data_IF_296716449924
#
_entry.id   IF_296716449924
#
_cell.length_a   1.000
_cell.length_b   1.000
_cell.length_c   1.000
_cell.angle_alpha   90.00
_cell.angle_beta   90.00
_cell.angle_gamma   90.00
#
_symmetry.space_group_name_H-M   'P 1'
#
loop_
_entity.id
_entity.type
_entity.pdbx_description
1 polymer ?
#
# COMPACT_ATOMS: atom_id res chain seq x y z
N UNK A 1 11.57 -27.97 13.31
CA UNK A 1 10.23 -27.34 12.56
C UNK A 1 9.73 -26.39 12.96
N UNK A 2 10.63 -25.42 12.72
CA UNK A 2 11.16 -24.08 12.81
C UNK A 2 9.79 -23.49 12.03
N UNK A 3 9.42 -22.41 13.13
CA UNK A 3 8.21 -21.50 12.90
C UNK A 3 8.26 -20.65 11.63
N UNK A 4 7.45 -20.75 10.61
CA UNK A 4 7.79 -19.80 9.64
C UNK A 4 6.68 -18.56 9.80
N UNK A 5 6.33 -18.64 11.22
CA UNK A 5 5.26 -17.47 11.48
C UNK A 5 6.00 -16.61 12.36
N UNK A 6 6.97 -17.14 12.95
CA UNK A 6 7.57 -16.20 14.25
C UNK A 6 8.45 -15.19 13.21
N UNK A 7 9.39 -15.81 12.09
CA UNK A 7 10.15 -14.98 11.22
C UNK A 7 9.64 -13.46 10.76
N UNK A 8 8.04 -13.78 10.35
CA UNK A 8 7.70 -12.55 10.11
C UNK A 8 7.10 -11.81 11.07
N UNK A 9 7.34 -11.79 12.09
CA UNK A 9 6.83 -10.69 13.10
C UNK A 9 8.02 -10.03 13.62
N UNK A 10 9.93 -10.35 12.86
CA UNK A 10 10.84 -9.72 13.09
C UNK A 10 11.96 -9.42 12.28
N UNK A 11 11.09 -10.05 10.77
CA UNK A 11 12.21 -10.16 10.17
C UNK A 11 11.99 -8.26 9.13
N UNK A 12 13.12 -7.75 9.03
CA UNK A 12 13.24 -5.68 9.10
C UNK A 12 13.16 -5.76 7.20
N UNK A 13 13.10 -7.04 6.69
CA UNK A 13 13.10 -7.08 5.37
C UNK A 13 11.94 -6.52 4.52
N UNK A 14 10.69 -7.19 5.19
CA UNK A 14 9.12 -6.72 4.87
C UNK A 14 9.07 -5.14 4.96
N UNK A 15 9.10 -4.74 6.13
CA UNK A 15 9.01 -3.03 6.53
C UNK A 15 9.57 -2.79 5.47
N UNK A 16 11.03 -2.86 4.93
CA UNK A 16 11.92 -2.13 4.54
C UNK A 16 12.02 -2.22 2.66
N UNK A 17 11.23 -3.13 2.37
CA UNK A 17 10.91 -3.70 1.13
C UNK A 17 9.59 -2.16 0.61
N UNK A 18 8.72 -2.92 1.96
CA UNK A 18 7.81 -2.44 1.73
C UNK A 18 7.68 -0.65 1.57
N UNK A 19 8.74 -0.04 2.37
CA UNK A 19 9.04 1.37 2.15
C UNK A 19 9.37 1.51 1.37
N UNK A 20 10.82 1.50 0.67
CA UNK A 20 10.93 1.50 -0.69
C UNK A 20 10.15 1.33 -1.89
N UNK A 21 8.94 0.28 -1.82
CA UNK A 21 8.21 -0.11 -2.69
C UNK A 21 6.70 1.47 -2.69
N UNK A 22 6.58 1.80 -1.65
CA UNK A 22 6.02 3.01 -1.21
C UNK A 22 6.59 4.26 -1.96
N UNK A 23 8.04 4.50 -1.68
CA UNK A 23 9.02 5.12 -1.95
C UNK A 23 8.43 5.42 -3.62
N UNK A 24 8.97 4.82 -4.12
CA UNK A 24 8.47 4.33 -6.08
C UNK A 24 7.08 5.02 -6.16
N UNK A 25 6.14 4.57 -5.69
CA UNK A 25 4.85 4.84 -6.04
C UNK A 25 4.59 5.75 -5.46
N UNK A 26 4.90 6.70 -4.48
CA UNK A 26 4.78 7.55 -4.16
C UNK A 26 5.50 9.07 -5.24
N UNK A 27 7.00 8.38 -5.60
CA UNK A 27 7.91 9.55 -6.45
C UNK A 27 6.70 9.38 -8.17
N UNK A 28 6.04 7.93 -8.49
CA UNK A 28 5.55 8.26 -9.42
C UNK A 28 3.97 8.90 -9.66
N UNK A 29 3.61 9.22 -8.87
CA UNK A 29 2.43 10.23 -8.35
C UNK A 29 3.08 11.14 -8.29
N UNK A 30 3.72 11.51 -7.70
CA UNK A 30 4.39 13.08 -7.43
C UNK A 30 5.07 13.95 -8.88
N UNK A 31 5.92 12.87 -9.30
CA UNK A 31 6.66 13.50 -10.62
C UNK A 31 5.82 14.08 -11.64
N UNK A 32 6.57 15.00 -12.14
CA UNK A 32 5.50 15.91 -13.34
C UNK A 32 6.26 14.61 -14.71
N UNK A 33 4.59 14.99 -15.66
CA UNK A 33 4.75 14.15 -17.01
C UNK A 33 5.88 14.40 -17.90
N UNK A 34 7.03 15.13 -17.50
CA UNK A 34 8.25 15.27 -17.91
C UNK A 34 9.29 14.51 -17.89
N UNK A 35 9.52 14.09 -16.58
CA UNK A 35 10.09 13.28 -16.21
C UNK A 35 9.25 11.47 -16.10
N UNK A 36 8.11 11.57 -16.24
CA UNK A 36 7.80 10.18 -16.12
C UNK A 36 6.96 10.28 -17.13
N UNK A 37 6.22 9.26 -18.37
CA UNK A 37 5.08 9.51 -19.58
C UNK A 37 3.95 9.01 -18.47
N UNK A 38 2.60 10.05 -18.03
CA UNK A 38 1.89 9.40 -17.17
C UNK A 38 1.38 8.33 -17.65
N UNK A 39 1.10 7.48 -19.27
CA UNK A 39 0.78 6.39 -19.26
C UNK A 39 1.40 5.10 -18.63
N UNK A 40 2.85 5.37 -18.88
CA UNK A 40 4.07 4.59 -18.26
C UNK A 40 3.99 4.33 -16.47
N UNK A 41 3.57 5.38 -16.10
CA UNK A 41 3.32 5.30 -14.60
C UNK A 41 2.34 4.59 -14.30
N UNK A 42 1.01 5.08 -14.83
CA UNK A 42 -0.32 4.37 -14.53
C UNK A 42 -0.12 2.65 -14.64
N UNK A 43 1.26 2.59 -15.77
CA UNK A 43 0.78 0.94 -16.32
C UNK A 43 1.50 0.23 -15.03
N UNK A 44 2.83 0.62 -14.36
CA UNK A 44 3.99 0.64 -13.50
C UNK A 44 2.83 0.38 -12.46
N UNK A 45 2.15 1.28 -11.65
CA UNK A 45 1.00 1.34 -10.46
C UNK A 45 0.18 -0.14 -10.80
N UNK A 46 -0.60 -0.36 -12.07
CA UNK A 46 -1.46 -1.13 -12.01
C UNK A 46 -1.00 -2.65 -11.93
N UNK A 47 0.53 -2.65 -12.51
CA UNK A 47 0.83 -4.02 -12.27
C UNK A 47 1.45 -3.75 -11.02
N UNK A 48 1.95 -3.01 -10.03
CA UNK A 48 2.00 -3.23 -8.73
C UNK A 48 1.12 -3.64 -7.85
N UNK A 49 -0.21 -2.76 -8.34
CA UNK A 49 -1.59 -3.22 -7.50
C UNK A 49 -2.06 -5.00 -7.81
N UNK A 50 -1.64 -5.26 -9.14
CA UNK A 50 -1.80 -6.77 -10.02
C UNK A 50 -1.21 -7.54 -8.88
N UNK A 51 -0.28 -7.41 -8.50
CA UNK A 51 1.19 -8.27 -7.87
C UNK A 51 0.45 -8.43 -6.22
N UNK A 52 0.13 -6.82 -6.01
CA UNK A 52 -0.15 -7.34 -4.58
C UNK A 52 -1.47 -7.95 -4.25
N UNK A 53 -1.90 -7.91 -5.54
CA UNK A 53 -4.08 -8.22 -4.96
C UNK A 53 -3.55 -9.90 -5.67
N UNK A 54 -2.46 -10.35 -5.70
CA UNK A 54 -2.21 -12.05 -6.06
C UNK A 54 -1.69 -12.41 -4.96
N UNK A 55 -1.42 -12.03 -3.59
CA UNK A 55 -0.87 -12.17 -2.32
C UNK A 55 -1.65 -13.34 -1.78
N UNK A 56 -1.77 -14.36 -1.06
CA UNK A 56 -2.22 -14.61 0.12
C UNK A 56 -2.70 -13.71 0.83
N UNK A 57 -4.56 -13.90 1.52
CA UNK A 57 -5.04 -12.66 2.32
C UNK A 57 -4.18 -12.91 3.27
N UNK A 58 -3.50 -13.99 3.98
CA UNK A 58 -2.75 -13.36 5.73
C UNK A 58 -1.52 -12.64 5.02
N UNK A 59 -1.03 -12.76 3.85
CA UNK A 59 0.11 -12.11 3.20
C UNK A 59 -0.45 -10.41 3.09
N UNK A 60 -1.52 -10.33 3.09
CA UNK A 60 -2.14 -9.10 2.13
C UNK A 60 -2.49 -8.11 3.36
N UNK A 61 -2.79 -8.84 4.43
CA UNK A 61 -3.56 -8.30 5.59
C UNK A 61 -2.27 -7.96 6.54
N UNK A 62 -0.78 -8.85 6.57
CA UNK A 62 0.58 -8.74 7.03
C UNK A 62 1.00 -7.34 6.33
N UNK A 63 0.67 -7.09 5.65
CA UNK A 63 1.35 -5.99 4.34
C UNK A 63 0.39 -4.53 4.49
N UNK A 64 -0.57 -4.96 5.22
CA UNK A 64 -1.85 -3.98 5.05
C UNK A 64 -0.87 -3.08 6.99
N UNK A 65 -0.74 -4.13 8.12
CA UNK A 65 -0.42 -3.81 9.02
C UNK A 65 1.03 -2.95 9.39
N UNK A 66 1.60 -3.48 7.74
CA UNK A 66 3.18 -2.67 8.07
C UNK A 66 2.78 -1.09 7.10
N UNK A 67 1.79 -1.21 6.34
CA UNK A 67 1.85 0.22 5.66
C UNK A 67 1.09 1.25 6.76
N UNK A 68 0.41 0.61 7.83
CA UNK A 68 0.04 1.57 8.95
C UNK A 68 1.02 1.98 9.85
N UNK A 69 1.49 0.66 10.48
CA UNK A 69 3.13 0.88 11.26
C UNK A 69 3.90 1.89 9.84
N UNK A 70 4.10 1.83 9.30
CA UNK A 70 4.75 2.96 8.24
C UNK A 70 4.13 4.63 8.20
N UNK A 71 2.92 4.41 8.14
CA UNK A 71 2.20 5.81 8.46
C UNK A 71 2.30 6.47 10.16
N UNK A 72 2.40 5.51 10.73
CA UNK A 72 2.36 5.90 12.27
C UNK A 72 3.59 6.58 12.19
N UNK A 73 4.83 5.62 12.15
CA UNK A 73 5.95 6.76 11.99
C UNK A 73 6.61 8.10 11.17
N UNK A 74 5.86 8.27 9.97
CA UNK A 74 5.70 8.57 9.11
C UNK A 74 5.93 10.32 9.47
N UNK A 75 6.88 11.34 9.47
CA UNK A 75 6.72 12.48 9.50
C UNK A 75 6.21 13.64 9.01
N UNK A 76 6.33 13.30 7.15
CA UNK A 76 5.64 13.99 6.11
C UNK A 76 3.92 13.91 6.60
N UNK A 77 3.26 15.03 6.58
CA UNK A 77 1.66 14.86 6.35
C UNK A 77 1.32 14.08 4.92
N UNK A 78 1.89 14.58 4.12
CA UNK A 78 1.15 14.76 2.68
C UNK A 78 1.71 13.01 2.33
N UNK A 79 2.45 12.35 2.72
CA UNK A 79 3.34 10.96 2.48
C UNK A 79 2.76 10.14 3.74
N UNK A 80 2.62 10.68 5.05
CA UNK A 80 1.35 9.98 5.83
C UNK A 80 0.23 9.49 5.61
N UNK A 81 -0.91 10.46 4.27
CA UNK A 81 -1.88 10.54 4.14
C UNK A 81 -2.13 9.58 3.24
N UNK A 82 -1.08 9.46 2.04
CA UNK A 82 -1.14 8.66 0.92
C UNK A 82 -0.61 7.31 1.28
N UNK A 83 0.33 6.83 2.61
CA UNK A 83 0.31 5.99 3.35
C UNK A 83 -1.02 4.79 4.09
N UNK A 84 -1.95 5.80 3.92
CA UNK A 84 -2.88 5.23 5.07
C UNK A 84 -4.45 5.13 4.03
N UNK A 85 -4.55 5.81 2.56
CA UNK A 85 -5.11 5.84 1.29
C UNK A 85 -4.65 4.63 0.57
N UNK A 86 -3.47 3.91 0.40
CA UNK A 86 -2.83 3.02 0.06
C UNK A 86 -2.73 1.95 -0.82
N UNK A 87 -3.62 1.26 0.76
CA UNK A 87 -4.67 0.27 0.81
C UNK A 87 -5.88 0.19 -0.24
N UNK A 88 -6.41 1.29 0.39
CA UNK A 88 -7.64 1.25 -0.17
C UNK A 88 -7.55 1.32 -1.90
N UNK A 89 -6.93 2.44 -2.29
CA UNK A 89 -6.52 2.67 -3.73
C UNK A 89 -5.83 1.73 -4.80
N UNK A 90 -5.20 0.79 -4.04
CA UNK A 90 -4.74 -0.83 -4.52
C UNK A 90 -5.95 -1.98 -4.35
N UNK A 91 -6.96 -1.55 -3.50
CA UNK A 91 -8.09 -2.82 -3.45
C UNK A 91 -7.69 -3.62 -2.11
N UNK A 92 -6.70 -3.36 -1.58
CA UNK A 92 -6.48 -4.44 -0.36
C UNK A 92 -7.59 -4.73 0.89
N UNK A 93 -8.19 -3.22 1.04
CA UNK A 93 -8.86 -3.25 2.23
C UNK A 93 -10.02 -2.69 1.51
N UNK A 94 -11.36 -2.49 2.08
CA UNK A 94 -12.90 -1.99 2.03
C UNK A 94 -13.08 -0.36 2.12
N UNK A 95 -13.29 0.55 1.68
CA UNK A 95 -13.33 1.95 2.53
C UNK A 95 -14.21 1.65 3.77
N UNK A 96 -13.88 2.13 4.95
CA UNK A 96 -14.22 2.11 5.84
C UNK A 96 -15.60 3.24 6.12
N UNK A 97 -15.97 3.15 4.88
CA UNK A 97 -16.83 4.75 5.07
C UNK A 97 -18.39 3.82 3.98
N UNK A 98 -17.98 3.36 4.55
CA UNK A 98 -19.90 2.35 4.90
C UNK A 98 -20.88 3.08 6.15
N UNK A 99 -20.56 4.75 5.77
CA UNK A 99 -21.87 5.34 6.17
C UNK A 99 -22.95 5.17 5.22
N UNK A 100 -23.69 3.81 5.21
CA UNK A 100 -24.89 3.96 4.56
C UNK A 100 -26.12 4.59 3.85
N UNK A 101 -25.59 5.64 2.61
CA UNK A 101 -26.83 6.56 1.99
C UNK A 101 -27.41 5.74 1.60
N UNK A 102 -28.60 5.55 2.38
CA UNK A 102 -29.85 5.48 1.60
C UNK A 102 -30.25 4.29 0.46
N UNK A 103 -30.34 3.11 1.62
CA UNK A 103 -31.61 2.59 0.80
C UNK A 103 -32.92 3.46 1.35
N UNK A 104 -33.34 4.39 0.30
CA UNK A 104 -34.62 5.01 0.71
C UNK A 104 -34.98 5.51 -0.82
N UNK A 105 -36.08 4.78 -1.07
CA UNK A 105 -37.15 5.06 -1.91
C UNK A 105 -36.67 5.04 -3.07
#
# INVERSE_FOLDING_TARGET
>A
MTDMADMTGRDPLVPALTGMLVDVVWWLESCGDEEVDPDSAVKIMESVGGELLRLPSGQRERLVQVLVALAEAEQDPARRDFLKGFPFAIGMVEDEDGSGRGCLT
#
